data_IF_979698614222
#
_entry.id   IF_979698614222
#
_cell.length_a   1.000
_cell.length_b   1.000
_cell.length_c   1.000
_cell.angle_alpha   90.00
_cell.angle_beta   90.00
_cell.angle_gamma   90.00
#
_symmetry.space_group_name_H-M   'P 1'
#
loop_
_entity.id
_entity.type
_entity.pdbx_description
1 polymer ?
#
# COMPACT_ATOMS: atom_id res chain seq x y z
N UNK A 1 -1.03 45.79 29.07
CA UNK A 1 -1.35 45.26 27.34
C UNK A 1 -0.11 44.21 26.80
N UNK A 2 0.48 43.42 26.99
CA UNK A 2 1.32 42.61 26.00
C UNK A 2 1.03 42.03 24.79
N UNK A 3 0.94 42.31 23.97
CA UNK A 3 0.40 41.56 22.61
C UNK A 3 1.34 40.36 22.40
N UNK A 4 1.06 39.22 22.78
CA UNK A 4 1.77 37.80 22.28
C UNK A 4 1.71 37.54 20.71
N UNK A 5 2.77 38.25 20.07
CA UNK A 5 2.88 38.29 18.53
C UNK A 5 3.32 36.60 18.31
N UNK A 6 2.45 35.82 17.90
CA UNK A 6 2.27 34.31 17.41
C UNK A 6 3.30 34.79 15.83
N UNK A 7 4.68 34.43 16.15
CA UNK A 7 5.42 34.38 14.76
C UNK A 7 4.56 33.30 14.10
N UNK A 8 4.22 33.96 13.31
CA UNK A 8 3.52 33.17 11.84
C UNK A 8 4.73 32.57 11.06
N UNK A 9 4.91 31.31 10.70
CA UNK A 9 5.69 30.35 10.48
C UNK A 9 5.28 31.04 8.91
N UNK A 10 6.37 31.36 8.04
CA UNK A 10 6.69 31.63 7.55
C UNK A 10 6.46 30.75 5.94
N UNK A 11 5.45 30.80 5.03
CA UNK A 11 5.31 29.62 4.45
C UNK A 11 6.57 29.89 3.38
N UNK A 12 7.15 28.27 2.94
CA UNK A 12 8.22 28.05 2.49
C UNK A 12 7.66 28.48 0.71
N UNK A 13 8.89 29.44 0.12
CA UNK A 13 8.68 29.94 -1.01
C UNK A 13 8.19 29.46 -2.20
N UNK A 14 8.66 28.11 -2.10
CA UNK A 14 8.41 26.52 -3.33
C UNK A 14 6.51 26.14 -2.93
N UNK A 15 6.06 26.35 -1.67
CA UNK A 15 4.52 26.36 -1.18
C UNK A 15 3.88 27.30 -1.92
N UNK A 16 4.44 28.59 -1.94
CA UNK A 16 3.78 29.89 -2.87
C UNK A 16 3.46 29.75 -4.53
N UNK A 17 4.59 29.33 -4.56
CA UNK A 17 4.23 28.73 -6.73
C UNK A 17 3.05 28.09 -6.50
N UNK A 18 2.79 26.99 -5.82
CA UNK A 18 2.13 25.28 -6.29
C UNK A 18 0.64 25.53 -5.58
N UNK A 19 0.44 26.29 -4.46
CA UNK A 19 -0.74 26.58 -3.73
C UNK A 19 -1.23 27.72 -3.52
N UNK A 20 -2.33 28.16 -3.72
CA UNK A 20 -2.95 29.05 -3.57
C UNK A 20 -2.83 30.15 -1.87
N UNK A 21 -2.43 30.87 -2.16
CA UNK A 21 -2.45 31.84 -1.00
C UNK A 21 -3.48 32.16 -0.01
N UNK A 22 -4.56 31.83 -0.24
CA UNK A 22 -5.78 31.70 0.77
C UNK A 22 -6.06 30.82 1.24
N UNK A 23 -5.19 29.39 0.50
CA UNK A 23 -5.51 28.12 1.38
C UNK A 23 -4.68 27.62 2.33
N UNK A 24 -5.35 26.97 3.74
CA UNK A 24 -4.50 26.78 4.45
C UNK A 24 -3.84 25.60 4.50
N UNK A 25 -3.13 25.17 3.09
CA UNK A 25 -2.47 24.09 2.77
C UNK A 25 -2.08 23.15 4.00
N UNK A 26 -1.01 24.24 5.24
CA UNK A 26 0.00 23.58 6.41
C UNK A 26 -0.94 22.26 7.00
N UNK A 27 -2.38 22.56 7.24
CA UNK A 27 -3.08 21.81 7.67
C UNK A 27 -3.42 20.46 6.87
N UNK A 28 -3.17 20.33 5.74
CA UNK A 28 -3.17 19.10 5.30
C UNK A 28 -2.27 18.73 5.26
N UNK A 29 -0.78 19.29 4.74
CA UNK A 29 0.63 18.61 4.90
C UNK A 29 0.60 17.59 5.78
N UNK A 30 0.66 18.57 7.29
CA UNK A 30 0.41 18.12 8.25
C UNK A 30 -0.25 16.48 8.27
N UNK A 31 -1.47 16.56 8.10
CA UNK A 31 -2.28 15.28 8.48
C UNK A 31 -1.44 13.98 7.62
N UNK A 32 -1.12 14.63 6.53
CA UNK A 32 0.13 12.99 5.37
C UNK A 32 1.02 12.95 6.53
N UNK A 33 1.52 13.90 6.77
CA UNK A 33 3.23 13.67 7.58
C UNK A 33 2.58 12.85 8.95
N UNK A 34 1.13 13.24 9.80
CA UNK A 34 1.51 12.19 10.80
C UNK A 34 0.57 11.12 10.51
N UNK A 35 -0.06 10.78 9.72
CA UNK A 35 -0.68 9.61 8.59
C UNK A 35 0.30 8.44 8.17
N UNK A 36 1.35 9.51 7.51
CA UNK A 36 2.13 8.72 7.29
C UNK A 36 3.23 7.82 8.06
N UNK A 37 3.54 8.75 9.27
CA UNK A 37 4.08 8.27 10.24
C UNK A 37 3.51 6.92 11.06
N UNK A 38 2.18 7.58 10.93
CA UNK A 38 1.06 6.11 11.66
C UNK A 38 1.07 4.86 11.14
N UNK A 39 0.95 5.24 9.74
CA UNK A 39 0.87 4.47 8.76
C UNK A 39 2.48 3.43 8.59
N UNK A 40 3.55 3.89 8.75
CA UNK A 40 4.59 3.23 8.60
C UNK A 40 5.03 2.34 9.91
N UNK A 41 4.46 3.23 11.04
CA UNK A 41 4.74 2.14 12.37
C UNK A 41 3.54 1.03 12.36
N UNK A 42 2.18 1.29 11.57
CA UNK A 42 1.13 -0.07 11.82
C UNK A 42 2.15 -1.03 10.88
N UNK A 43 2.46 -0.37 9.80
CA UNK A 43 2.84 -1.36 8.71
C UNK A 43 4.52 -2.34 8.78
N UNK A 44 4.94 -1.40 9.45
CA UNK A 44 6.25 -2.47 10.36
C UNK A 44 6.46 -3.21 11.41
N UNK A 45 4.98 -3.33 11.85
CA UNK A 45 5.16 -4.57 13.02
C UNK A 45 4.05 -5.27 12.61
N UNK A 46 2.98 -5.09 12.01
CA UNK A 46 1.86 -6.19 11.25
C UNK A 46 1.87 -7.74 11.21
N UNK A 47 3.06 -7.91 10.59
CA UNK A 47 2.86 -8.64 10.29
C UNK A 47 3.60 -10.13 10.92
N UNK A 48 4.71 -9.13 11.92
CA UNK A 48 5.16 -10.00 13.01
C UNK A 48 4.03 -9.79 13.99
N UNK A 49 3.24 -8.88 14.22
CA UNK A 49 2.42 -9.28 15.07
C UNK A 49 1.49 -10.06 15.22
N UNK A 50 1.01 -10.31 13.93
CA UNK A 50 0.13 -11.23 13.38
C UNK A 50 0.65 -12.93 13.22
N UNK A 51 2.02 -12.93 12.75
CA UNK A 51 2.45 -14.25 13.12
C UNK A 51 3.64 -14.58 14.63
N UNK A 52 3.88 -13.44 15.32
CA UNK A 52 4.55 -13.98 16.49
C UNK A 52 3.34 -13.75 17.72
N UNK A 53 2.94 -12.99 17.72
CA UNK A 53 1.89 -12.51 18.89
C UNK A 53 0.59 -13.24 19.00
N UNK A 54 -0.24 -13.29 17.38
CA UNK A 54 -1.69 -13.75 17.58
C UNK A 54 -1.41 -15.34 17.13
N UNK A 55 -0.16 -15.20 16.76
CA UNK A 55 -0.02 -17.04 16.21
C UNK A 55 -0.97 -16.83 14.73
N UNK A 56 -1.02 -16.25 13.82
CA UNK A 56 -2.18 -16.33 12.98
C UNK A 56 -1.08 -17.06 11.60
N UNK A 57 -1.52 -18.63 11.21
CA UNK A 57 -0.92 -19.37 10.69
C UNK A 57 -1.71 -18.95 8.71
N UNK A 58 -0.42 -19.64 8.02
CA UNK A 58 -0.09 -19.14 6.53
C UNK A 58 -2.15 -19.08 5.81
N UNK A 59 -2.63 -20.30 6.33
CA UNK A 59 -4.42 -20.13 6.15
C UNK A 59 -4.93 -18.87 6.45
N UNK A 60 -5.18 -19.09 8.05
CA UNK A 60 -5.69 -17.80 8.82
C UNK A 60 -4.88 -16.55 8.06
N UNK A 61 -3.50 -16.59 7.74
CA UNK A 61 -3.25 -15.26 7.12
C UNK A 61 -4.16 -14.35 5.63
N UNK A 62 -4.24 -15.90 5.09
CA UNK A 62 -5.20 -15.51 3.84
C UNK A 62 -6.52 -14.88 4.20
N UNK A 63 -7.01 -15.54 4.89
CA UNK A 63 -8.01 -14.79 5.72
C UNK A 63 -8.61 -13.47 5.97
N UNK A 64 -6.98 -13.22 7.15
CA UNK A 64 -6.99 -11.84 7.34
C UNK A 64 -6.88 -11.30 6.15
N UNK A 65 -5.95 -11.54 5.30
CA UNK A 65 -5.56 -10.51 4.27
C UNK A 65 -7.20 -10.58 3.27
N UNK A 66 -7.96 -11.18 3.36
CA UNK A 66 -9.48 -11.43 2.32
C UNK A 66 -10.47 -10.35 3.05
N UNK A 67 -10.25 -10.08 4.51
CA UNK A 67 -11.10 -9.49 5.12
C UNK A 67 -10.78 -7.82 4.85
N UNK A 68 -9.77 -7.82 4.99
CA UNK A 68 -8.69 -6.68 4.97
C UNK A 68 -9.00 -6.18 3.57
N UNK A 69 -8.61 -6.38 2.48
CA UNK A 69 -8.88 -6.06 1.32
C UNK A 69 -10.32 -6.06 0.68
N UNK A 70 -11.51 -6.41 1.34
CA UNK A 70 -12.48 -6.60 1.19
C UNK A 70 -13.62 -5.12 1.09
N UNK A 71 -13.10 -3.84 2.33
CA UNK A 71 -13.17 -2.32 1.79
C UNK A 71 -12.57 -1.95 0.37
N UNK A 72 -11.52 -2.03 0.52
CA UNK A 72 -11.11 -1.96 -0.89
C UNK A 72 -11.88 -2.43 -2.45
N UNK A 73 -12.47 -3.70 -2.82
CA UNK A 73 -13.17 -4.23 -3.57
C UNK A 73 -15.25 -3.13 -3.16
N UNK A 74 -15.35 -3.25 -1.98
CA UNK A 74 -16.53 -2.43 -2.08
C UNK A 74 -16.30 -1.16 -2.37
N UNK A 75 -15.36 -0.17 -2.34
CA UNK A 75 -14.98 0.79 -1.87
C UNK A 75 -16.02 1.50 -3.21
N UNK A 76 -16.71 1.23 -4.07
CA UNK A 76 -17.09 2.25 -4.85
C UNK A 76 -18.44 1.88 -3.97
N UNK A 77 -19.27 1.13 -3.74
CA UNK A 77 -20.71 1.25 -3.04
C UNK A 77 -20.37 2.07 -1.52
N UNK A 78 -19.12 2.04 -0.94
CA UNK A 78 -19.22 2.91 0.05
C UNK A 78 -19.03 4.12 0.22
N UNK A 79 -18.44 4.62 -0.83
CA UNK A 79 -18.04 6.04 -1.45
C UNK A 79 -19.80 6.42 -2.32
N UNK A 80 -20.38 5.54 -3.04
CA UNK A 80 -21.63 5.77 -3.14
C UNK A 80 -22.56 6.14 -2.56
N UNK A 81 -22.66 5.80 -1.09
CA UNK A 81 -23.31 5.84 0.27
C UNK A 81 -22.91 7.27 0.82
N UNK A 82 -21.81 7.49 0.54
CA UNK A 82 -20.78 8.86 1.05
C UNK A 82 -21.21 10.44 -0.34
N UNK A 83 -22.35 9.79 -1.24
CA UNK A 83 -22.04 11.19 -2.50
C UNK A 83 -22.40 12.26 -2.06
N UNK A 84 -23.37 12.34 -0.92
CA UNK A 84 -23.73 13.59 -0.48
C UNK A 84 -22.54 14.66 0.19
N UNK A 85 -21.59 13.72 0.76
CA UNK A 85 -20.93 14.28 1.45
C UNK A 85 -19.77 15.39 0.97
N UNK A 86 -18.99 16.74 1.42
CA UNK A 86 -17.84 17.09 0.77
C UNK A 86 -16.58 16.04 0.63
N UNK A 87 -15.45 16.39 -0.04
CA UNK A 87 -14.43 15.11 -0.20
C UNK A 87 -13.31 15.65 1.08
N UNK A 88 -13.62 16.53 1.72
CA UNK A 88 -13.01 17.04 3.01
C UNK A 88 -13.70 16.07 4.30
N UNK A 89 -15.03 15.94 4.28
CA UNK A 89 -15.91 15.08 5.15
C UNK A 89 -15.67 13.73 5.06
N UNK A 90 -15.61 13.44 3.73
CA UNK A 90 -15.29 12.18 3.53
C UNK A 90 -13.51 11.39 4.02
N UNK A 91 -12.75 12.22 3.66
CA UNK A 91 -11.19 12.21 4.39
C UNK A 91 -11.70 12.01 5.92
N UNK A 92 -12.19 13.27 6.71
CA UNK A 92 -12.37 13.51 7.88
C UNK A 92 -12.97 12.28 8.44
N UNK A 93 -13.78 11.18 8.05
CA UNK A 93 -13.98 10.22 8.46
C UNK A 93 -13.09 8.89 8.24
N UNK A 94 -12.58 8.80 6.63
CA UNK A 94 -11.79 7.77 6.53
C UNK A 94 -10.50 8.04 7.88
N UNK A 95 -9.86 9.50 8.04
CA UNK A 95 -8.67 9.45 9.23
C UNK A 95 -10.02 9.17 10.76
N UNK A 96 -10.65 9.00 10.96
CA UNK A 96 -11.73 8.61 12.14
C UNK A 96 -11.50 7.03 12.23
N UNK A 97 -11.91 6.47 11.28
CA UNK A 97 -11.89 5.05 11.01
C UNK A 97 -10.63 4.47 11.17
N UNK A 98 -9.33 5.03 10.76
CA UNK A 98 -8.15 4.44 10.77
C UNK A 98 -7.28 5.01 12.38
N UNK A 99 -7.80 6.02 12.86
CA UNK A 99 -7.34 6.36 14.27
C UNK A 99 -8.46 5.17 15.35
N UNK A 100 -9.69 4.84 14.69
CA UNK A 100 -10.46 3.72 15.35
C UNK A 100 -9.84 2.37 15.37
N UNK A 101 -9.14 2.20 14.04
CA UNK A 101 -9.08 0.34 13.80
C UNK A 101 -7.11 0.80 14.32
N UNK A 102 -6.61 1.67 14.65
CA UNK A 102 -5.03 2.26 15.44
C UNK A 102 -5.76 1.56 16.92
N UNK A 103 -5.87 2.14 17.22
CA UNK A 103 -6.65 2.52 18.94
C UNK A 103 -7.09 1.45 19.32
N UNK A 104 -8.14 0.43 18.16
CA UNK A 104 -8.41 -1.17 18.75
C UNK A 104 -7.19 -2.10 18.59
N UNK A 105 -6.41 -2.15 17.75
CA UNK A 105 -5.40 -2.52 17.51
C UNK A 105 -4.49 -2.64 19.08
N UNK A 106 -4.39 -1.39 19.61
CA UNK A 106 -3.26 -0.94 20.60
C UNK A 106 -4.41 -1.68 21.78
N UNK A 107 -5.60 -1.40 22.00
CA UNK A 107 -6.38 -2.18 23.00
C UNK A 107 -6.23 -3.35 23.02
N UNK A 108 -6.30 -3.96 21.79
CA UNK A 108 -6.19 -5.70 22.04
C UNK A 108 -4.74 -6.35 22.05
N UNK A 109 -3.81 -5.37 21.84
CA UNK A 109 -2.46 -5.72 22.03
C UNK A 109 -2.36 -5.55 23.44
N UNK A 110 -2.95 -4.53 24.38
CA UNK A 110 -3.06 -4.53 26.10
C UNK A 110 -3.84 -5.54 26.46
N UNK A 111 -5.09 -6.14 26.53
CA UNK A 111 -5.99 -7.08 26.80
C UNK A 111 -4.90 -8.18 26.79
N UNK A 112 -4.28 -8.67 25.49
CA UNK A 112 -3.68 -10.16 25.39
C UNK A 112 -2.71 -10.27 26.94
N UNK A 113 -3.53 -11.69 27.69
CA UNK A 113 -3.15 -12.54 28.47
C UNK A 113 -3.38 -13.40 27.92
N UNK A 114 -2.19 -14.58 28.70
CA UNK A 114 -2.07 -15.98 28.32
C UNK A 114 -3.25 -17.00 28.56
N UNK A 115 -4.85 -15.87 29.16
CA UNK A 115 -5.63 -16.45 29.02
C UNK A 115 -6.98 -16.12 27.98
N UNK A 116 -6.62 -15.20 27.63
CA UNK A 116 -7.45 -14.84 26.64
C UNK A 116 -8.17 -15.53 25.36
N UNK A 117 -9.19 -15.89 25.36
CA UNK A 117 -9.61 -17.05 24.00
C UNK A 117 -9.35 -16.84 22.50
N UNK A 118 -7.94 -17.60 22.23
CA UNK A 118 -7.12 -17.12 21.07
C UNK A 118 -8.20 -16.75 19.37
N UNK A 119 -9.28 -17.55 20.18
CA UNK A 119 -10.48 -17.44 18.95
C UNK A 119 -10.76 -15.90 18.92
N UNK A 120 -11.47 -15.45 19.83
CA UNK A 120 -11.83 -13.68 20.06
C UNK A 120 -10.61 -13.16 19.85
N UNK A 121 -9.91 -12.77 20.39
CA UNK A 121 -8.78 -11.95 19.95
C UNK A 121 -8.28 -12.28 18.55
N UNK A 122 -8.47 -13.20 18.23
CA UNK A 122 -8.01 -12.95 16.31
C UNK A 122 -9.09 -12.67 16.00
N UNK A 123 -10.56 -12.58 16.34
CA UNK A 123 -11.64 -11.60 15.49
C UNK A 123 -11.23 -10.54 15.90
N UNK A 124 -10.98 -9.88 16.51
CA UNK A 124 -11.10 -8.59 17.14
C UNK A 124 -9.42 -7.94 16.45
N UNK A 125 -8.69 -8.33 16.48
CA UNK A 125 -7.82 -7.82 15.59
C UNK A 125 -7.96 -7.64 14.22
N UNK A 126 -8.54 -8.93 13.46
CA UNK A 126 -9.29 -8.80 12.07
C UNK A 126 -10.10 -7.92 11.90
N UNK A 127 -11.01 -7.43 12.88
CA UNK A 127 -11.82 -6.44 12.95
C UNK A 127 -10.98 -4.93 13.04
N UNK A 128 -10.32 -4.68 13.62
CA UNK A 128 -9.79 -3.57 13.59
C UNK A 128 -8.96 -2.86 12.43
N UNK A 129 -8.19 -4.55 11.95
CA UNK A 129 -7.48 -4.72 10.62
C UNK A 129 -8.83 -3.67 9.85
N UNK A 130 -9.93 -4.55 9.65
CA UNK A 130 -10.95 -3.63 8.58
C UNK A 130 -10.81 -2.63 8.68
N UNK A 131 -11.40 -2.19 10.01
CA UNK A 131 -11.69 -0.77 10.10
C UNK A 131 -10.91 0.14 9.66
N UNK A 132 -9.56 -0.18 9.79
CA UNK A 132 -7.99 0.77 9.53
C UNK A 132 -8.51 0.77 8.02
N UNK A 133 -8.51 -0.46 7.31
CA UNK A 133 -8.67 -0.55 5.84
C UNK A 133 -9.27 0.16 5.22
N UNK A 134 -10.38 0.02 5.92
CA UNK A 134 -12.04 1.14 5.31
C UNK A 134 -11.45 2.15 5.09
N UNK A 135 -10.94 2.84 6.32
CA UNK A 135 -10.38 4.20 6.31
C UNK A 135 -9.39 4.65 5.84
N UNK A 136 -8.26 3.83 5.06
CA UNK A 136 -7.42 3.78 4.26
C UNK A 136 -7.87 3.98 3.28
N UNK A 137 -8.43 3.04 2.22
CA UNK A 137 -9.45 2.72 1.12
C UNK A 137 -10.40 4.23 0.84
N UNK A 138 -10.93 4.67 1.86
CA UNK A 138 -11.80 5.75 1.62
C UNK A 138 -10.88 7.06 1.20
N UNK A 139 -9.62 7.05 1.84
CA UNK A 139 -9.14 8.48 2.06
C UNK A 139 -7.93 8.35 0.38
N UNK A 140 -7.75 7.11 0.06
CA UNK A 140 -6.73 7.15 -1.02
C UNK A 140 -7.52 8.08 -2.42
N UNK A 141 -8.68 7.80 -2.41
CA UNK A 141 -9.03 9.02 -4.23
C UNK A 141 -9.44 10.15 -3.55
N UNK A 142 -9.75 10.58 -2.15
CA UNK A 142 -10.28 11.80 -1.94
C UNK A 142 -9.16 12.38 -1.76
N UNK A 143 -8.04 11.82 -1.10
CA UNK A 143 -6.66 12.85 -0.74
C UNK A 143 -6.17 13.77 -2.24
N UNK A 144 -6.35 12.49 -3.26
CA UNK A 144 -5.77 12.99 -4.74
C UNK A 144 -6.34 14.42 -5.33
N UNK A 145 -7.80 14.08 -4.92
CA UNK A 145 -8.86 15.34 -5.02
C UNK A 145 -8.76 16.75 -3.86
N UNK A 146 -8.60 16.70 -3.09
CA UNK A 146 -7.98 17.47 -2.05
C UNK A 146 -6.97 18.38 -2.72
N UNK A 147 -5.87 17.31 -3.17
CA UNK A 147 -4.43 17.95 -3.29
C UNK A 147 -4.54 18.88 -4.41
N UNK A 148 -5.33 18.65 -5.49
CA UNK A 148 -5.19 19.26 -6.21
C UNK A 148 -6.27 20.41 -6.53
N UNK A 149 -7.56 20.27 -5.56
CA UNK A 149 -8.51 21.63 -4.96
C UNK A 149 -7.54 22.49 -4.73
N UNK A 150 -6.70 22.57 -3.52
CA UNK A 150 -5.41 23.06 -3.30
C UNK A 150 -4.86 23.85 -3.71
N UNK A 151 -4.34 23.24 -5.13
CA UNK A 151 -3.34 23.77 -5.95
C UNK A 151 -3.85 24.84 -7.12
N UNK A 152 -3.16 25.46 -7.47
CA UNK A 152 -3.50 26.47 -8.70
C UNK A 152 -3.45 25.29 -10.00
N UNK A 153 -4.64 25.45 -10.56
CA UNK A 153 -4.77 24.39 -11.59
C UNK A 153 -3.89 24.17 -12.55
N UNK A 154 -2.78 24.91 -12.87
CA UNK A 154 -1.60 24.20 -13.78
C UNK A 154 -0.27 23.50 -12.72
N UNK A 155 -0.40 23.81 -11.11
CA UNK A 155 -0.43 23.18 -10.70
C UNK A 155 -0.12 21.75 -10.11
N UNK A 156 -1.24 21.21 -10.27
CA UNK A 156 -1.83 20.10 -9.62
C UNK A 156 -1.39 18.67 -9.60
N UNK A 157 -0.12 18.70 -10.59
CA UNK A 157 0.67 17.48 -10.45
C UNK A 157 1.89 17.28 -9.55
N UNK A 158 2.40 18.42 -9.38
CA UNK A 158 3.16 18.97 -8.13
C UNK A 158 2.29 18.71 -7.23
N UNK A 159 1.09 19.24 -7.09
CA UNK A 159 0.54 19.10 -5.77
C UNK A 159 0.54 17.53 -5.18
N UNK A 160 0.20 16.73 -6.03
CA UNK A 160 0.08 15.61 -6.20
C UNK A 160 1.64 14.89 -5.91
N UNK A 161 2.24 15.44 -6.14
CA UNK A 161 3.89 14.92 -6.15
C UNK A 161 3.98 14.99 -4.65
N UNK A 162 3.67 16.44 -3.88
CA UNK A 162 4.39 16.43 -2.82
C UNK A 162 3.66 15.83 -1.95
N UNK A 163 2.21 16.10 -1.91
CA UNK A 163 1.66 14.91 -1.16
C UNK A 163 2.02 13.78 -0.93
N UNK A 164 2.33 12.94 -2.38
CA UNK A 164 2.99 11.61 -2.15
C UNK A 164 4.35 11.54 -1.47
N UNK A 165 5.19 12.49 -1.95
CA UNK A 165 6.55 12.69 -0.98
C UNK A 165 6.67 12.88 0.29
N UNK A 166 5.15 13.63 0.70
CA UNK A 166 5.24 13.74 2.12
C UNK A 166 5.06 12.85 2.75
N UNK A 167 3.66 11.86 2.34
CA UNK A 167 3.05 10.33 2.61
C UNK A 167 4.45 9.18 2.68
N UNK A 168 5.10 9.60 1.71
CA UNK A 168 6.40 8.59 1.60
C UNK A 168 7.18 8.56 2.13
N UNK A 169 7.80 9.70 2.92
CA UNK A 169 8.77 10.11 3.90
C UNK A 169 8.31 10.19 5.38
N UNK A 170 7.05 10.06 5.63
CA UNK A 170 6.08 9.76 6.59
C UNK A 170 5.94 8.53 6.97
N UNK A 171 5.89 7.50 5.92
CA UNK A 171 6.07 5.79 5.94
C UNK A 171 7.81 5.27 6.47
N UNK A 172 8.43 6.08 5.94
CA UNK A 172 9.96 5.90 6.02
C UNK A 172 10.67 5.99 7.51
N UNK A 173 10.23 7.34 8.16
CA UNK A 173 10.22 7.66 9.60
C UNK A 173 9.34 7.17 10.22
N UNK A 174 8.07 6.26 10.07
CA UNK A 174 7.80 5.42 10.57
C UNK A 174 8.34 3.91 11.06
N UNK A 175 8.82 3.53 9.81
CA UNK A 175 9.49 2.41 9.94
C UNK A 175 10.88 2.54 10.49
N UNK A 176 11.34 3.33 10.41
CA UNK A 176 12.98 4.15 11.14
C UNK A 176 12.62 3.91 12.49
N UNK A 177 11.26 4.27 12.80
CA UNK A 177 10.81 4.62 14.12
C UNK A 177 10.87 3.18 14.88
N UNK A 178 9.76 2.24 13.88
CA UNK A 178 9.59 0.21 14.63
C UNK A 178 11.17 -0.06 14.76
N UNK A 179 12.27 -0.12 13.90
CA UNK A 179 13.56 -0.37 14.03
C UNK A 179 14.19 0.63 15.09
N UNK A 180 13.78 1.49 15.27
CA UNK A 180 14.48 1.67 16.70
C UNK A 180 13.95 1.95 18.28
N UNK A 181 12.56 1.50 18.61
CA UNK A 181 11.77 0.96 18.96
C UNK A 181 12.42 -0.36 19.48
N UNK A 182 12.31 -1.09 18.72
CA UNK A 182 12.61 -2.62 18.90
C UNK A 182 13.91 -2.66 19.42
N UNK A 183 15.42 -1.96 18.51
CA UNK A 183 16.56 -1.94 18.97
C UNK A 183 16.93 -1.48 20.39
N UNK A 184 16.00 -0.40 20.88
CA UNK A 184 15.95 0.07 21.79
C UNK A 184 15.49 -0.83 23.48
N UNK A 185 14.49 -1.14 23.01
CA UNK A 185 13.87 -2.40 24.22
C UNK A 185 14.65 -4.05 23.90
N UNK A 186 15.09 -4.03 22.91
CA UNK A 186 16.68 -5.13 23.06
C UNK A 186 17.48 -4.94 23.57
N UNK A 187 18.03 -3.70 23.52
CA UNK A 187 19.10 -3.26 24.81
C UNK A 187 19.03 -3.18 26.35
N UNK A 188 17.26 -2.95 26.62
CA UNK A 188 17.14 -2.83 28.02
C UNK A 188 16.28 -3.88 28.54
N UNK A 189 16.60 -5.34 27.43
CA UNK A 189 16.48 -6.84 28.06
C UNK A 189 15.18 -7.48 27.49
N UNK A 190 13.97 -6.87 26.89
CA UNK A 190 13.28 -7.18 26.41
C UNK A 190 13.37 -7.91 25.09
N UNK A 191 12.94 -9.15 24.90
CA UNK A 191 12.72 -9.98 23.79
C UNK A 191 12.36 -9.28 22.36
N UNK A 192 12.65 -9.37 21.66
CA UNK A 192 12.42 -9.08 20.36
C UNK A 192 10.55 -9.13 19.53
N UNK A 193 10.56 -10.38 20.10
CA UNK A 193 8.86 -10.80 20.07
C UNK A 193 8.31 -11.08 21.19
N UNK A 194 8.50 -9.28 22.42
CA UNK A 194 7.62 -9.06 23.21
C UNK A 194 6.84 -8.09 22.86
N UNK A 195 5.27 -8.20 23.61
CA UNK A 195 4.30 -7.85 23.47
C UNK A 195 4.43 -6.42 23.62
N UNK A 196 5.64 -5.83 24.29
CA UNK A 196 5.76 -4.41 25.31
C UNK A 196 5.96 -3.80 24.00
N UNK A 197 6.70 -4.34 22.59
CA UNK A 197 7.40 -3.38 21.54
C UNK A 197 5.67 -3.23 20.43
N UNK A 198 5.31 -3.90 20.10
CA UNK A 198 4.15 -3.83 19.65
C UNK A 198 3.51 -3.14 20.39
N UNK A 199 2.95 -2.81 21.53
CA UNK A 199 2.19 -2.10 22.74
C UNK A 199 2.67 -0.37 22.27
N UNK A 200 3.90 -0.28 22.80
CA UNK A 200 4.17 0.75 22.07
C UNK A 200 4.10 1.06 21.13
N UNK A 201 4.54 0.74 19.67
CA UNK A 201 4.27 1.16 18.43
C UNK A 201 2.84 1.07 18.15
N UNK A 202 1.62 0.21 18.59
CA UNK A 202 0.30 1.06 18.19
C UNK A 202 -0.58 2.12 19.00
N UNK A 203 0.39 2.31 20.59
CA UNK A 203 0.43 3.32 21.42
C UNK A 203 0.74 4.68 20.68
N UNK A 204 2.02 4.66 20.04
CA UNK A 204 2.76 5.63 19.40
C UNK A 204 1.47 6.01 18.04
N UNK A 205 1.49 4.88 17.59
CA UNK A 205 0.81 5.00 16.44
C UNK A 205 -0.86 6.11 16.15
N UNK A 206 -1.73 5.11 16.99
CA UNK A 206 -2.70 5.74 17.92
C UNK A 206 -2.67 7.19 18.41
N UNK A 207 -2.05 7.78 18.97
CA UNK A 207 -1.36 9.13 19.38
C UNK A 207 -1.37 9.78 17.90
N UNK A 208 -0.69 9.40 17.20
CA UNK A 208 -0.63 10.01 15.80
C UNK A 208 -1.57 10.08 14.98
N UNK A 209 -2.30 8.90 14.84
CA UNK A 209 -3.47 8.85 13.92
C UNK A 209 -4.84 9.72 14.78
N UNK A 210 -4.94 9.59 15.80
CA UNK A 210 -6.12 10.61 16.55
C UNK A 210 -5.65 12.12 16.04
N UNK A 211 -4.05 12.33 16.46
CA UNK A 211 -3.88 13.74 16.23
C UNK A 211 -4.39 14.25 14.91
N UNK A 212 -3.77 13.08 13.68
CA UNK A 212 -3.92 13.13 12.14
C UNK A 212 -5.49 13.59 12.31
N UNK A 213 -6.58 12.59 12.59
CA UNK A 213 -7.73 12.93 12.93
C UNK A 213 -8.46 14.32 13.45
N UNK A 214 -8.01 14.89 14.37
CA UNK A 214 -8.23 16.09 15.01
C UNK A 214 -7.51 16.96 14.14
N UNK A 215 -6.71 17.06 13.58
CA UNK A 215 -6.27 18.23 12.45
C UNK A 215 -6.88 18.02 11.05
N UNK A 216 -7.69 16.97 10.59
CA UNK A 216 -8.02 16.53 9.75
C UNK A 216 -9.58 17.38 10.03
N UNK A 217 -10.16 17.23 11.20
CA UNK A 217 -11.61 17.82 11.72
C UNK A 217 -11.31 19.10 11.30
N UNK A 218 -10.34 19.68 11.95
CA UNK A 218 -9.94 21.32 11.01
C UNK A 218 -10.38 21.87 9.59
N UNK A 219 -9.88 21.12 8.95
CA UNK A 219 -9.88 21.55 7.49
C UNK A 219 -11.11 22.11 7.22
N UNK A 220 -11.04 23.13 6.45
CA UNK A 220 -11.99 23.66 5.65
C UNK A 220 -12.75 22.59 4.88
N UNK A 221 -14.23 22.84 4.40
CA UNK A 221 -14.79 22.10 3.65
C UNK A 221 -14.41 22.34 1.68
N UNK A 222 -14.06 21.38 0.97
CA UNK A 222 -14.07 21.23 -0.22
C UNK A 222 -15.04 21.48 -0.74
N UNK A 223 -15.04 22.71 -2.05
CA UNK A 223 -16.10 22.70 -2.92
C UNK A 223 -16.16 21.37 -4.15
N UNK A 224 -14.88 20.79 -4.91
CA UNK A 224 -15.12 19.56 -5.67
C UNK A 224 -15.48 18.32 -5.00
N UNK A 225 -16.36 17.52 -5.57
CA UNK A 225 -16.48 16.28 -5.58
C UNK A 225 -15.94 15.31 -5.84
N UNK A 226 -15.34 14.21 -6.09
CA UNK A 226 -14.42 13.08 -6.74
C UNK A 226 -15.44 12.79 -7.35
N UNK A 227 -15.27 12.59 -9.24
CA UNK A 227 -15.61 11.96 -9.84
C UNK A 227 -16.26 10.54 -9.59
N UNK A 228 -17.36 10.01 -8.99
CA UNK A 228 -17.53 8.60 -8.75
C UNK A 228 -17.95 7.81 -9.95
N UNK A 229 -17.29 7.34 -10.19
CA UNK A 229 -17.00 6.62 -11.71
C UNK A 229 -17.77 5.50 -11.83
N UNK A 230 -18.46 4.85 -12.85
CA UNK A 230 -19.35 3.72 -13.35
C UNK A 230 -18.13 2.97 -13.19
N UNK A 231 -18.63 1.88 -13.34
CA UNK A 231 -17.41 0.76 -13.73
C UNK A 231 -17.86 0.76 -15.37
N UNK A 232 -16.52 0.76 -16.27
CA UNK A 232 -16.29 0.99 -17.73
C UNK A 232 -15.58 0.10 -18.51
N UNK A 233 -16.30 -1.29 -18.87
CA UNK A 233 -15.96 -2.16 -19.85
C UNK A 233 -15.62 -1.86 -21.54
N UNK A 234 -14.98 -2.01 -21.80
CA UNK A 234 -15.18 -1.56 -23.26
C UNK A 234 -14.09 -2.84 -24.28
N UNK A 235 -14.41 -3.45 -24.86
CA UNK A 235 -13.76 -5.03 -25.41
C UNK A 235 -12.07 -4.55 -25.88
N UNK A 236 -12.04 -3.11 -26.12
CA UNK A 236 -10.57 -2.84 -26.42
C UNK A 236 -9.76 -3.06 -25.19
N UNK A 237 -10.12 -2.73 -24.20
CA UNK A 237 -9.33 -2.51 -23.13
C UNK A 237 -9.38 -4.44 -22.56
N UNK A 238 -9.95 -5.37 -22.66
CA UNK A 238 -10.23 -6.78 -22.45
C UNK A 238 -8.35 -7.07 -22.01
N UNK A 239 -7.56 -7.20 -23.07
CA UNK A 239 -5.98 -6.98 -22.78
C UNK A 239 -5.67 -7.03 -21.21
N UNK A 240 -6.21 -5.31 -21.07
CA UNK A 240 -5.40 -4.27 -20.22
C UNK A 240 -6.38 -5.07 -18.83
N UNK A 241 -7.62 -5.33 -18.77
CA UNK A 241 -8.01 -6.01 -17.83
C UNK A 241 -7.56 -7.53 -17.15
N UNK A 242 -7.14 -8.38 -18.18
CA UNK A 242 -6.20 -9.88 -18.23
C UNK A 242 -5.30 -9.19 -17.30
N UNK A 243 -4.27 -8.35 -17.82
CA UNK A 243 -3.48 -7.70 -16.85
C UNK A 243 -3.06 -7.55 -15.75
N UNK A 244 -4.10 -6.86 -15.25
CA UNK A 244 -4.46 -6.49 -14.34
C UNK A 244 -4.91 -7.60 -13.27
N UNK A 245 -5.36 -8.49 -14.15
CA UNK A 245 -5.50 -10.01 -12.81
C UNK A 245 -4.37 -10.83 -12.60
N UNK A 246 -3.64 -10.61 -13.23
CA UNK A 246 -2.60 -11.08 -13.14
C UNK A 246 -1.20 -10.04 -11.76
N UNK A 247 -1.54 -8.70 -12.49
CA UNK A 247 -0.98 -7.61 -11.45
C UNK A 247 -1.46 -7.74 -10.07
N UNK A 248 -2.78 -8.16 -10.51
CA UNK A 248 -3.71 -8.11 -8.66
C UNK A 248 -3.20 -9.18 -7.75
N UNK A 249 -3.16 -10.78 -8.60
CA UNK A 249 -2.36 -11.79 -8.22
C UNK A 249 -1.19 -11.81 -7.34
N UNK A 250 -0.06 -11.19 -8.76
CA UNK A 250 0.70 -11.13 -8.01
C UNK A 250 1.37 -10.05 -6.99
N UNK A 251 0.77 -9.33 -6.91
CA UNK A 251 1.10 -8.40 -5.81
C UNK A 251 0.47 -8.96 -4.61
N UNK A 252 -0.72 -9.32 -4.71
CA UNK A 252 -1.31 -10.15 -3.28
C UNK A 252 -0.36 -11.24 -2.78
N UNK A 253 -0.14 -12.31 -3.62
CA UNK A 253 1.00 -13.24 -2.97
C UNK A 253 1.87 -12.96 -2.20
N UNK A 254 2.99 -11.50 -3.07
CA UNK A 254 3.86 -11.24 -2.20
C UNK A 254 3.77 -9.69 -1.11
N UNK A 255 2.77 -9.15 -1.22
CA UNK A 255 2.16 -8.50 -0.06
C UNK A 255 2.02 -9.35 1.28
N UNK A 256 1.21 -10.26 0.75
CA UNK A 256 0.98 -11.21 2.20
C UNK A 256 1.76 -12.09 2.54
N UNK A 257 1.97 -12.78 1.93
CA UNK A 257 2.79 -14.24 2.29
C UNK A 257 4.67 -14.44 1.82
N UNK A 258 5.38 -12.92 1.07
CA UNK A 258 6.29 -12.85 1.32
C UNK A 258 6.97 -12.64 2.61
N UNK A 259 6.46 -11.04 3.57
CA UNK A 259 6.82 -11.00 4.92
C UNK A 259 6.61 -12.24 5.49
N UNK A 260 5.55 -12.96 5.61
CA UNK A 260 5.53 -14.25 6.31
C UNK A 260 6.61 -14.95 6.15
N UNK A 261 6.97 -15.30 5.12
CA UNK A 261 8.43 -16.68 4.61
C UNK A 261 9.52 -16.00 5.33
N UNK A 262 10.07 -14.93 5.03
CA UNK A 262 10.70 -14.24 5.82
C UNK A 262 10.38 -13.95 7.55
N UNK A 263 9.43 -13.96 8.08
CA UNK A 263 9.08 -14.04 9.68
C UNK A 263 8.85 -15.47 10.03
N UNK A 264 8.58 -16.30 9.21
CA UNK A 264 8.14 -18.15 9.88
C UNK A 264 9.07 -18.88 9.59
N UNK A 265 10.10 -18.77 8.25
CA UNK A 265 11.12 -19.40 7.92
C UNK A 265 12.53 -18.69 8.16
N UNK A 266 12.65 -17.69 8.53
CA UNK A 266 13.98 -16.86 8.65
C UNK A 266 14.21 -16.29 9.45
N UNK A 267 12.95 -16.42 10.91
CA UNK A 267 13.16 -15.57 11.96
C UNK A 267 13.60 -14.19 12.09
N UNK A 268 12.88 -13.28 10.83
CA UNK A 268 13.10 -11.86 10.74
C UNK A 268 12.01 -11.22 11.68
N UNK A 269 12.52 -10.22 12.67
CA UNK A 269 11.93 -9.66 13.62
C UNK A 269 11.45 -8.13 12.64
N UNK A 270 11.29 -7.59 14.07
CA UNK A 270 10.20 -6.32 13.71
C UNK A 270 11.35 -5.49 12.98
N UNK A 271 12.42 -5.29 13.37
CA UNK A 271 13.75 -4.59 13.32
C UNK A 271 14.10 -4.42 11.84
N UNK A 272 14.09 -5.65 11.40
CA UNK A 272 14.55 -6.17 10.11
C UNK A 272 14.06 -6.32 8.99
N UNK A 273 11.88 -6.30 9.62
CA UNK A 273 11.23 -6.26 8.19
C UNK A 273 10.91 -4.25 8.51
N UNK A 274 11.10 -4.08 8.96
CA UNK A 274 10.99 -2.34 8.89
C UNK A 274 12.24 -1.79 8.51
N UNK A 275 13.10 -2.24 8.87
CA UNK A 275 14.27 -1.98 7.60
C UNK A 275 14.41 -2.28 6.22
N UNK A 276 13.83 -3.43 6.17
CA UNK A 276 13.46 -3.92 4.85
C UNK A 276 12.34 -3.08 4.01
N UNK A 277 11.67 -2.41 4.51
CA UNK A 277 10.38 -1.61 4.42
C UNK A 277 10.68 -0.62 3.95
N UNK A 278 11.78 0.07 4.85
CA UNK A 278 12.58 1.25 4.65
C UNK A 278 13.34 1.50 3.33
N UNK A 279 14.04 0.32 3.26
CA UNK A 279 14.58 0.12 2.08
C UNK A 279 14.17 0.24 0.88
N UNK A 280 12.76 -0.47 0.81
CA UNK A 280 11.66 -0.53 -0.16
C UNK A 280 11.75 0.40 -0.93
N UNK A 281 10.43 1.67 0.44
CA UNK A 281 10.27 2.44 0.26
C UNK A 281 11.48 3.82 -0.64
N UNK A 282 12.62 3.87 -0.30
CA UNK A 282 13.75 4.39 -0.81
C UNK A 282 14.10 4.05 -2.48
N UNK A 283 13.97 2.56 -2.34
CA UNK A 283 14.22 2.36 -3.83
C UNK A 283 13.16 2.40 -4.78
N UNK A 284 11.96 2.38 -4.37
CA UNK A 284 10.86 2.79 -5.03
C UNK A 284 10.93 4.05 -5.19
N UNK A 285 11.10 4.78 -4.56
CA UNK A 285 11.23 6.30 -4.69
C UNK A 285 12.28 6.80 -6.03
N UNK A 286 13.46 5.99 -5.94
CA UNK A 286 14.67 6.34 -6.71
C UNK A 286 14.77 5.71 -7.97
N UNK A 287 13.60 4.63 -8.16
CA UNK A 287 14.07 4.02 -9.27
C UNK A 287 12.13 4.35 -10.34
N UNK A 288 11.38 4.53 -9.44
CA UNK A 288 10.10 5.20 -10.44
C UNK A 288 10.11 5.81 -11.63
N UNK A 289 11.33 6.90 -11.26
CA UNK A 289 11.36 7.98 -12.46
C UNK A 289 12.13 7.00 -13.55
N UNK A 290 13.34 5.88 -13.18
CA UNK A 290 14.07 5.11 -14.38
C UNK A 290 13.34 4.66 -14.93
N UNK A 291 12.62 3.61 -14.21
CA UNK A 291 11.26 2.56 -14.80
C UNK A 291 10.74 3.53 -15.85
N UNK A 292 10.15 4.88 -14.95
CA UNK A 292 9.51 5.36 -16.60
C UNK A 292 10.06 6.17 -17.46
N UNK A 293 11.40 6.30 -17.82
CA UNK A 293 12.57 6.81 -18.86
C UNK A 293 12.70 5.20 -19.41
N UNK A 294 12.45 4.30 -18.86
CA UNK A 294 12.50 2.79 -19.22
C UNK A 294 11.41 2.24 -20.55
N UNK A 295 10.28 2.80 -20.14
CA UNK A 295 9.27 2.65 -20.57
C UNK A 295 9.12 3.45 -21.91
N UNK A 296 9.41 4.55 -21.14
CA UNK A 296 9.61 5.67 -22.60
C UNK A 296 10.64 5.26 -23.63
N UNK A 297 11.72 4.80 -23.24
CA UNK A 297 12.74 4.42 -24.44
C UNK A 297 12.69 3.01 -25.07
N UNK A 298 11.99 1.75 -23.98
CA UNK A 298 12.25 0.31 -24.75
C UNK A 298 10.61 0.18 -25.18
N UNK A 299 9.65 1.37 -24.83
CA UNK A 299 8.44 0.65 -25.00
C UNK A 299 8.04 -0.36 -23.94
N UNK A 300 6.52 0.28 -23.67
CA UNK A 300 5.43 -0.61 -22.71
C UNK A 300 5.33 -1.59 -22.33
N UNK A 301 5.65 -2.69 -23.71
CA UNK A 301 5.32 -4.14 -23.58
C UNK A 301 6.50 -4.97 -23.58
N UNK A 302 7.78 -4.32 -23.84
CA UNK A 302 8.93 -4.93 -23.44
C UNK A 302 8.73 -4.74 -21.95
N UNK A 303 8.52 -3.88 -20.95
CA UNK A 303 8.41 -3.97 -20.16
C UNK A 303 8.13 -4.64 -19.21
N UNK A 304 7.06 -4.59 -19.85
CA UNK A 304 5.67 -5.84 -19.03
C UNK A 304 6.33 -7.36 -19.02
N UNK A 305 7.22 -7.58 -20.25
CA UNK A 305 7.40 -8.40 -20.47
C UNK A 305 8.84 -8.90 -19.64
N UNK A 306 9.92 -7.76 -19.52
CA UNK A 306 11.20 -7.93 -18.43
C UNK A 306 10.63 -7.73 -17.37
N UNK A 307 9.52 -7.23 -16.99
CA UNK A 307 9.28 -7.68 -15.32
C UNK A 307 9.07 -8.65 -15.28
N UNK A 308 8.08 -9.56 -15.47
CA UNK A 308 7.37 -10.93 -15.41
C UNK A 308 8.44 -12.08 -15.69
N UNK A 309 9.46 -11.86 -16.30
CA UNK A 309 10.36 -12.51 -16.68
C UNK A 309 11.36 -12.67 -15.24
N UNK A 310 11.80 -11.36 -15.11
CA UNK A 310 12.65 -11.29 -13.40
C UNK A 310 11.94 -11.85 -12.15
N UNK A 311 10.28 -11.21 -12.08
CA UNK A 311 9.55 -11.93 -10.80
C UNK A 311 9.78 -13.77 -11.58
N UNK A 312 9.89 -14.27 -12.04
CA UNK A 312 9.97 -15.72 -12.57
C UNK A 312 10.87 -16.16 -11.69
N UNK A 313 12.03 -15.62 -11.52
CA UNK A 313 13.43 -15.78 -11.17
C UNK A 313 13.58 -15.68 -9.28
N UNK A 314 12.76 -14.65 -9.17
CA UNK A 314 11.99 -13.67 -8.01
C UNK A 314 11.12 -15.03 -6.96
N UNK A 315 10.29 -15.38 -7.73
CA UNK A 315 9.67 -16.40 -7.40
C UNK A 315 10.23 -17.73 -6.85
N UNK A 316 10.88 -18.27 -7.92
CA UNK A 316 11.68 -19.36 -7.25
C UNK A 316 12.51 -19.36 -6.36
N UNK A 317 13.28 -18.28 -6.18
CA UNK A 317 14.06 -17.88 -4.78
C UNK A 317 13.53 -18.25 -3.81
N UNK A 318 12.03 -17.38 -3.37
CA UNK A 318 11.33 -17.09 -2.34
C UNK A 318 10.84 -18.89 -2.55
N UNK A 319 10.93 -19.26 -3.35
CA UNK A 319 9.80 -20.99 -3.32
C UNK A 319 11.39 -21.84 -2.38
N UNK A 320 12.49 -21.84 -2.96
CA UNK A 320 13.67 -22.58 -2.66
C UNK A 320 14.61 -22.22 -2.40
N UNK A 321 14.77 -21.09 -1.76
CA UNK A 321 16.31 -20.94 -1.63
C UNK A 321 16.58 -21.59 -0.47
N UNK A 322 15.85 -21.82 0.69
CA UNK A 322 16.08 -22.81 2.18
C UNK A 322 16.62 -24.05 1.35
N UNK A 323 16.15 -24.33 0.14
CA UNK A 323 17.00 -26.11 -0.27
C UNK A 323 18.16 -25.65 -0.94
N UNK A 324 18.44 -24.83 -1.55
CA UNK A 324 19.61 -24.91 -2.27
C UNK A 324 20.64 -23.81 -1.75
N UNK A 325 20.59 -22.97 -0.85
CA UNK A 325 21.55 -22.38 0.19
C UNK A 325 21.65 -22.90 1.74
N UNK A 326 23.12 -22.54 2.25
CA UNK A 326 23.04 -22.39 3.67
C UNK A 326 21.82 -21.58 4.22
N UNK A 327 21.20 -21.85 5.33
CA UNK A 327 20.46 -20.86 6.29
C UNK A 327 20.38 -19.34 6.12
N UNK A 328 21.78 -18.86 6.22
CA UNK A 328 22.34 -17.67 6.16
C UNK A 328 22.06 -16.78 4.79
N UNK A 329 22.86 -17.72 3.74
CA UNK A 329 22.57 -17.23 2.48
C UNK A 329 21.28 -17.32 2.28
N UNK A 330 20.62 -18.16 2.21
CA UNK A 330 19.09 -17.95 1.91
C UNK A 330 18.17 -16.85 2.57
N UNK A 331 18.40 -16.55 3.64
CA UNK A 331 18.35 -15.18 4.19
C UNK A 331 18.66 -13.98 3.66
N UNK A 332 19.27 -14.21 2.80
CA UNK A 332 20.25 -12.73 2.29
C UNK A 332 19.35 -12.64 0.80
N UNK A 333 19.02 -13.93 0.34
CA UNK A 333 18.82 -13.98 -1.22
C UNK A 333 17.30 -13.55 -1.16
N UNK A 334 16.28 -13.99 -0.27
CA UNK A 334 15.17 -13.88 0.33
C UNK A 334 14.53 -12.51 0.63
N UNK A 335 16.24 -11.52 1.18
CA UNK A 335 15.58 -9.96 1.81
C UNK A 335 15.89 -9.41 0.35
N UNK A 336 16.98 -9.67 -0.32
CA UNK A 336 16.98 -9.10 -1.82
C UNK A 336 16.05 -9.11 -2.91
N UNK A 337 15.24 -10.33 -2.95
CA UNK A 337 13.78 -10.67 -3.73
C UNK A 337 13.23 -9.78 -3.32
N UNK A 338 12.89 -9.77 -1.82
CA UNK A 338 11.89 -8.78 -1.61
C UNK A 338 11.95 -7.21 -1.61
N UNK A 339 12.94 -6.87 -2.06
CA UNK A 339 13.50 -5.46 -2.34
C UNK A 339 13.43 -5.58 -4.03
N UNK A 340 13.89 -6.55 -4.92
CA UNK A 340 13.70 -6.99 -5.78
C UNK A 340 11.98 -6.77 -6.40
N UNK A 341 11.70 -7.38 -6.05
CA UNK A 341 9.83 -7.83 -6.08
C UNK A 341 9.32 -6.22 -6.06
N UNK A 342 9.54 -5.78 -4.68
CA UNK A 342 9.22 -3.89 -4.98
C UNK A 342 9.44 -2.79 -5.66
N UNK A 343 10.63 -3.68 -6.51
CA UNK A 343 11.17 -2.66 -7.82
C UNK A 343 10.72 -2.78 -9.03
N UNK A 344 10.71 -4.16 -9.12
CA UNK A 344 10.05 -4.81 -10.82
C UNK A 344 8.48 -4.53 -10.61
N UNK A 345 7.62 -4.06 -9.33
CA UNK A 345 6.29 -3.93 -9.30
C UNK A 345 5.75 -2.75 -9.67
N UNK A 346 6.90 -1.85 -10.35
CA UNK A 346 6.74 -0.09 -10.52
C UNK A 346 6.57 -0.64 -12.26
N UNK A 347 7.26 -1.75 -12.27
CA UNK A 347 6.75 -1.69 -13.90
C UNK A 347 5.13 -1.98 -14.59
N UNK A 348 4.03 -2.05 -13.50
CA UNK A 348 2.90 -1.85 -13.50
C UNK A 348 2.38 -0.81 -14.66
N UNK A 349 3.42 0.31 -14.13
CA UNK A 349 3.40 1.85 -14.60
C UNK A 349 2.78 1.73 -16.46
N UNK A 350 3.23 0.30 -16.73
CA UNK A 350 3.43 0.09 -18.33
C UNK A 350 1.94 -0.37 -18.47
N UNK A 351 1.34 -0.87 -17.83
CA UNK A 351 -0.14 -0.99 -18.00
C UNK A 351 -0.74 0.31 -18.06
N UNK A 352 -0.49 1.08 -17.51
CA UNK A 352 -1.33 2.80 -17.80
C UNK A 352 -0.80 3.22 -18.77
N UNK A 353 0.65 3.41 -19.26
CA UNK A 353 1.15 3.92 -20.44
C UNK A 353 0.43 3.14 -21.58
N UNK A 354 0.02 1.84 -21.52
CA UNK A 354 -0.52 1.31 -22.54
C UNK A 354 -2.55 1.38 -22.82
N UNK A 355 -2.80 1.65 -21.52
CA UNK A 355 -4.44 2.65 -21.77
C UNK A 355 -4.34 4.06 -22.55
N UNK A 356 -3.39 4.61 -22.08
CA UNK A 356 -2.92 5.99 -22.84
C UNK A 356 -3.00 6.02 -23.98
N UNK A 357 -2.49 4.83 -24.62
CA UNK A 357 -2.25 4.77 -26.28
C UNK A 357 -3.52 4.50 -26.83
N UNK A 358 -4.16 3.75 -26.40
CA UNK A 358 -5.31 2.87 -27.01
C UNK A 358 -6.68 3.67 -26.46
N UNK A 359 -6.61 4.76 -25.57
CA UNK A 359 -7.37 5.76 -24.94
C UNK A 359 -8.14 6.58 -26.51
N UNK A 360 -9.20 6.84 -26.34
CA UNK A 360 -9.47 8.10 -27.27
C UNK A 360 -9.60 9.24 -26.87
N UNK A 361 -9.70 9.59 -25.52
CA UNK A 361 -10.04 10.93 -24.68
C UNK A 361 -9.48 10.46 -22.43
N UNK A 362 -9.40 11.35 -22.18
CA UNK A 362 -8.69 11.32 -20.79
C UNK A 362 -9.96 10.66 -19.58
N UNK A 363 -11.22 11.12 -20.41
CA UNK A 363 -12.19 10.52 -19.38
C UNK A 363 -12.40 9.07 -19.38
N UNK A 364 -11.72 8.59 -20.75
CA UNK A 364 -11.89 7.17 -21.19
C UNK A 364 -10.66 6.46 -20.28
N UNK A 365 -9.31 7.23 -20.19
CA UNK A 365 -8.57 6.57 -19.74
C UNK A 365 -8.51 6.35 -17.80
N UNK A 366 -9.13 7.95 -17.52
CA UNK A 366 -9.45 7.64 -16.08
C UNK A 366 -10.58 6.51 -15.68
N UNK A 367 -11.53 6.24 -16.38
CA UNK A 367 -12.65 5.37 -16.20
C UNK A 367 -12.08 3.92 -16.45
N UNK A 368 -11.13 3.82 -17.54
CA UNK A 368 -10.51 2.08 -17.85
C UNK A 368 -9.61 1.70 -16.36
N UNK A 369 -8.73 3.06 -15.96
CA UNK A 369 -7.56 2.45 -14.90
C UNK A 369 -8.69 2.22 -13.96
N UNK A 370 -9.85 3.27 -13.28
CA UNK A 370 -10.74 3.02 -12.01
C UNK A 370 -11.12 1.67 -12.27
N UNK A 371 -11.35 1.31 -13.39
CA UNK A 371 -12.04 -0.62 -13.60
C UNK A 371 -11.37 -1.50 -13.25
N UNK A 372 -9.81 -0.96 -13.61
CA UNK A 372 -8.77 -2.30 -13.61
C UNK A 372 -8.42 -2.66 -12.56
N UNK A 373 -8.30 -1.50 -11.40
CA UNK A 373 -8.49 -1.19 -9.99
C UNK A 373 -8.94 -1.88 -8.78
N UNK A 374 -10.58 -1.47 -10.00
CA UNK A 374 -11.68 -2.98 -9.35
C UNK A 374 -11.25 -4.53 -9.60
N UNK A 375 -11.03 -4.73 -10.67
CA UNK A 375 -10.75 -5.86 -11.34
C UNK A 375 -9.33 -6.58 -10.55
N UNK A 376 -8.62 -5.87 -10.09
CA UNK A 376 -7.26 -6.27 -9.42
C UNK A 376 -7.56 -6.45 -8.32
N UNK A 377 -8.64 -5.65 -7.22
CA UNK A 377 -9.18 -6.12 -6.05
C UNK A 377 -10.13 -7.24 -6.05
N UNK A 378 -10.51 -7.50 -6.93
CA UNK A 378 -11.33 -9.23 -6.90
C UNK A 378 -10.50 -9.97 -7.07
N UNK A 379 -9.65 -10.14 -7.74
CA UNK A 379 -8.77 -11.14 -8.00
C UNK A 379 -7.65 -10.99 -6.74
N UNK A 380 -7.31 -9.75 -6.35
CA UNK A 380 -6.14 -9.82 -4.39
C UNK A 380 -6.83 -10.69 -3.49
N UNK A 381 -8.52 -10.40 -3.33
CA UNK A 381 -9.24 -10.95 -2.56
C UNK A 381 -9.15 -12.32 -2.55
N UNK A 382 -9.99 -12.82 -3.70
CA UNK A 382 -9.74 -14.17 -4.21
C UNK A 382 -8.12 -15.40 -3.64
N UNK A 383 -7.69 -14.35 -4.12
CA UNK A 383 -5.67 -15.03 -4.09
C UNK A 383 -5.04 -15.14 -2.99
N UNK A 384 -5.24 -13.85 -1.76
CA UNK A 384 -5.71 -14.01 -0.54
C UNK A 384 -5.71 -15.19 0.29
N UNK A 385 -6.84 -15.93 0.06
CA UNK A 385 -7.59 -17.05 0.76
C UNK A 385 -6.93 -18.55 -0.31
N UNK A 386 -7.32 -18.50 -1.49
CA UNK A 386 -5.97 -19.45 -2.37
C UNK A 386 -4.86 -19.48 -1.74
N UNK A 387 -3.91 -18.66 -1.70
CA UNK A 387 -2.78 -18.45 -1.34
C UNK A 387 -2.28 -19.21 0.18
N UNK A 388 -3.43 -18.68 0.95
CA UNK A 388 -2.93 -19.27 2.06
C UNK A 388 -3.45 -20.72 2.24
N UNK A 389 -4.51 -21.41 1.64
CA UNK A 389 -4.49 -22.60 1.55
C UNK A 389 -3.76 -23.07 0.48
N UNK A 390 -3.15 -23.20 -0.13
CA UNK A 390 -2.02 -23.65 -1.26
C UNK A 390 -0.84 -23.59 -0.21
N UNK A 391 -0.53 -22.81 0.68
CA UNK A 391 0.35 -22.90 1.53
C UNK A 391 0.25 -23.68 2.36
N UNK A 392 -0.74 -23.74 3.20
CA UNK A 392 -1.15 -24.48 4.24
C UNK A 392 -1.42 -26.17 3.98
N UNK A 393 -1.23 -26.87 2.73
CA UNK A 393 -1.90 -27.98 2.51
C UNK A 393 -0.55 -28.27 1.63
N UNK A 394 0.27 -27.53 0.77
CA UNK A 394 1.16 -28.32 -0.51
C UNK A 394 2.22 -27.25 -0.44
N UNK A 395 2.94 -26.30 0.90
CA UNK A 395 4.01 -25.60 1.19
C UNK A 395 3.97 -24.37 0.23
N UNK A 396 4.99 -23.48 0.53
CA UNK A 396 5.93 -22.25 -0.22
C UNK A 396 6.59 -22.75 -1.17
N UNK A 397 6.98 -23.62 -1.80
CA UNK A 397 7.51 -23.45 -2.89
C UNK A 397 6.32 -23.99 -3.66
N UNK A 398 5.36 -25.04 -3.69
CA UNK A 398 3.95 -24.61 -4.76
C UNK A 398 3.54 -23.20 -4.76
N UNK A 399 2.78 -22.65 -3.63
CA UNK A 399 2.61 -21.06 -3.57
C UNK A 399 3.63 -20.02 -4.39
N UNK A 400 4.81 -20.58 -4.72
CA UNK A 400 5.66 -19.49 -5.19
C UNK A 400 5.74 -20.15 -7.04
N UNK A 401 5.82 -21.28 -7.16
CA UNK A 401 6.01 -22.43 -8.20
C UNK A 401 5.04 -21.98 -8.84
N UNK A 402 3.42 -21.58 -8.80
CA UNK A 402 2.15 -21.04 -9.08
C UNK A 402 2.65 -19.87 -9.23
N UNK A 403 3.06 -18.99 -8.47
CA UNK A 403 3.16 -17.74 -8.66
C UNK A 403 4.66 -17.39 -10.36
N UNK A 404 5.49 -18.01 -10.10
CA UNK A 404 6.33 -17.94 -11.28
C UNK A 404 5.15 -18.57 -12.66
N UNK A 405 4.54 -19.82 -12.91
CA UNK A 405 3.49 -20.19 -13.48
C UNK A 405 2.88 -18.90 -14.33
N UNK A 406 1.97 -18.35 -13.17
CA UNK A 406 1.34 -17.36 -13.31
C UNK A 406 2.32 -16.05 -14.04
N UNK A 407 3.64 -15.71 -13.86
CA UNK A 407 4.04 -14.69 -14.02
C UNK A 407 4.64 -15.36 -15.66
N UNK A 408 4.69 -16.42 -15.88
CA UNK A 408 4.87 -16.72 -17.15
C UNK A 408 4.29 -16.62 -18.54
N UNK A 409 2.95 -17.00 -17.52
CA UNK A 409 1.78 -16.85 -18.58
C UNK A 409 1.21 -15.38 -18.91
N UNK A 410 1.31 -14.15 -17.64
CA UNK A 410 1.35 -13.06 -17.87
C UNK A 410 2.27 -12.66 -19.19
N UNK A 411 3.61 -13.23 -18.60
CA UNK A 411 5.07 -12.34 -19.99
C UNK A 411 4.36 -13.06 -21.47
N UNK A 412 3.86 -14.26 -21.81
CA UNK A 412 3.42 -14.60 -22.70
C UNK A 412 2.26 -14.05 -23.22
N UNK A 413 1.13 -13.62 -22.23
CA UNK A 413 -0.31 -12.90 -22.80
C UNK A 413 0.41 -11.32 -22.86
N UNK A 414 0.91 -10.66 -22.28
CA UNK A 414 1.89 -9.50 -23.07
C UNK A 414 2.46 -9.38 -24.01
N UNK A 415 2.94 -10.20 -24.51
CA UNK A 415 3.59 -10.58 -25.34
C UNK A 415 2.77 -10.58 -26.47
N UNK A 416 1.53 -11.02 -26.75
CA UNK A 416 0.41 -10.72 -27.51
C UNK A 416 -0.08 -9.53 -27.71
N UNK A 417 0.49 -8.59 -27.39
CA UNK A 417 0.06 -6.84 -27.28
C UNK A 417 0.62 -6.93 -29.00
N UNK A 418 0.04 -6.07 -29.86
CA UNK A 418 0.06 -5.59 -31.13
C UNK A 418 0.52 -4.19 -30.92
N UNK A 419 2.26 -4.20 -31.46
CA UNK A 419 2.66 -2.82 -31.77
C UNK A 419 1.16 -1.39 -32.63
N UNK A 420 0.70 -2.42 -33.21
CA UNK A 420 -0.45 -1.20 -33.71
C UNK A 420 -1.57 -1.15 -33.25
N UNK A 421 -1.62 -1.10 -32.12
CA UNK A 421 -3.19 -0.97 -31.28
C UNK A 421 -3.14 0.27 -30.85
N UNK A 422 -2.18 1.01 -31.37
CA UNK A 422 -2.24 2.79 -31.01
C UNK A 422 -3.12 3.54 -31.38
N UNK A 423 -3.64 4.00 -31.33
CA UNK A 423 -5.34 5.11 -31.73
C UNK A 423 -3.94 6.15 -32.48
N UNK A 424 -4.07 5.63 -33.72
CA UNK A 424 -3.74 6.85 -34.63
C UNK A 424 -4.69 8.26 -34.38
N UNK A 425 -4.22 8.76 -33.90
CA UNK A 425 -4.32 10.51 -33.94
C UNK A 425 -4.79 10.94 -35.15
N UNK A 426 -6.26 10.42 -35.13
CA UNK A 426 -6.54 11.22 -36.62
C UNK A 426 -6.64 12.68 -36.68
N UNK A 427 -5.61 13.13 -37.35
CA UNK A 427 -5.10 14.50 -37.85
C UNK A 427 -6.22 15.48 -37.76
#
# INVERSE_FOLDING_TARGET
MTGSKTKKFKRPAFLDDIYRPEEKIGRFLWVLVLFGIAFGLKRGVQDNYLADIIIIKPFERGIVEFFRELPGLLLIFILALMYKFADSRVFKVGCALMAGGMAGLFITSSIITNNTGVLITKILVVLFMVLFSTGEHIIMPVRCTIAMELAKREKAGASLGITTSINQLGNIAGFLLVTGIFFLLGRIGYARTDIIGYRVVFGAGTALMVAAAMTAAALKETTLKAPRQRFYFAKKFTKYYILEVFYGSRKQIFLTFAPYVLILQYGADPSIMSILFAICAVFVMLCSPLIGKLIDKAGYKAVMIGDTLILIVVCLMYGFAHRLFSPGTAFIIVCINFILDQIISIASMANNVYVQRISSNPEEITATLSTGISVNHVFSVLIALLGGWIWSIAGIETLFTISAVLALINSIYAATIKKNEEVTSAA
#
